data_IF_443164132292
#
_entry.id   IF_443164132292
#
_cell.length_a   1.000
_cell.length_b   1.000
_cell.length_c   1.000
_cell.angle_alpha   90.00
_cell.angle_beta   90.00
_cell.angle_gamma   90.00
#
_symmetry.space_group_name_H-M   'P 1'
#
loop_
_entity.id
_entity.type
_entity.pdbx_description
1 polymer ?
#
# COMPACT_ATOMS: atom_id res chain seq x y z
N UNK A 1 -3.45 -5.47 -21.74
CA UNK A 1 -4.68 -5.11 -21.28
C UNK A 1 -5.29 -5.62 -20.30
N UNK A 2 -4.47 -4.95 -18.95
CA UNK A 2 -4.24 -5.86 -17.95
C UNK A 2 -4.07 -4.61 -16.60
N UNK A 3 -5.72 -4.96 -16.32
CA UNK A 3 -5.31 -3.52 -14.72
C UNK A 3 -6.42 -3.22 -14.47
N UNK A 4 -7.96 -2.85 -14.74
CA UNK A 4 -9.56 -2.61 -14.26
C UNK A 4 -10.32 -3.53 -14.72
N UNK A 5 -10.35 -5.00 -15.01
CA UNK A 5 -11.59 -5.74 -15.01
C UNK A 5 -12.40 -5.51 -13.89
N UNK A 6 -13.47 -4.23 -13.49
CA UNK A 6 -14.30 -4.26 -12.60
C UNK A 6 -13.50 -4.02 -11.17
N UNK A 7 -12.93 -3.30 -10.47
CA UNK A 7 -12.36 -3.19 -9.07
C UNK A 7 -13.80 -3.10 -8.17
N UNK A 8 -14.94 -3.31 -8.73
CA UNK A 8 -15.82 -3.22 -7.79
C UNK A 8 -15.81 -3.89 -6.14
N UNK A 9 -15.51 -5.57 -6.37
CA UNK A 9 -15.82 -6.30 -5.55
C UNK A 9 -14.55 -5.71 -3.99
N UNK A 10 -13.18 -5.43 -4.60
CA UNK A 10 -12.22 -4.95 -3.98
C UNK A 10 -12.55 -3.64 -3.01
N UNK A 11 -13.31 -2.67 -3.91
CA UNK A 11 -13.93 -0.91 -3.21
C UNK A 11 -14.68 -1.41 -2.38
N UNK A 12 -15.45 -2.57 -2.51
CA UNK A 12 -16.39 -3.24 -1.59
C UNK A 12 -15.74 -3.73 -0.30
N UNK A 13 -14.49 -4.81 -0.34
CA UNK A 13 -14.06 -5.09 0.61
C UNK A 13 -13.18 -4.44 1.48
N UNK A 14 -12.82 -3.09 0.67
CA UNK A 14 -11.72 -2.60 1.43
C UNK A 14 -12.46 -1.06 2.12
N UNK A 15 -13.85 -0.52 1.93
CA UNK A 15 -14.82 -0.13 2.49
C UNK A 15 -15.28 -0.98 3.74
N UNK A 16 -15.73 -2.56 3.34
CA UNK A 16 -15.88 -3.15 4.49
C UNK A 16 -14.67 -3.36 5.65
N UNK A 17 -13.79 -3.68 5.29
CA UNK A 17 -12.96 -3.87 6.03
C UNK A 17 -12.56 -2.38 6.91
N UNK A 18 -12.13 -1.37 6.19
CA UNK A 18 -12.67 -0.06 7.06
C UNK A 18 -13.61 -0.05 8.19
N UNK A 19 -14.77 -0.38 7.49
CA UNK A 19 -15.99 -0.22 8.55
C UNK A 19 -15.59 -1.16 9.97
N UNK A 20 -15.25 -2.69 9.69
CA UNK A 20 -15.08 -3.32 10.56
C UNK A 20 -14.15 -3.19 11.52
N UNK A 21 -13.00 -2.58 11.00
CA UNK A 21 -11.64 -2.23 12.21
C UNK A 21 -11.64 -0.93 12.38
N UNK A 22 -12.22 0.29 12.11
CA UNK A 22 -12.45 1.92 12.33
C UNK A 22 -13.53 2.10 12.88
N UNK A 23 -14.99 1.72 12.59
CA UNK A 23 -16.14 2.05 12.75
C UNK A 23 -16.56 3.39 11.68
N UNK A 24 -15.71 3.39 10.30
CA UNK A 24 -15.75 4.64 9.66
C UNK A 24 -16.11 3.88 8.65
N UNK A 25 -17.65 4.82 7.86
CA UNK A 25 -18.48 4.23 6.78
C UNK A 25 -18.42 5.25 6.06
N UNK A 26 -18.51 5.15 4.52
CA UNK A 26 -18.39 6.19 3.89
C UNK A 26 -19.58 6.20 2.50
N UNK A 27 -20.76 6.62 2.56
CA UNK A 27 -21.75 6.74 1.96
C UNK A 27 -22.20 7.75 1.27
N UNK A 28 -23.17 7.57 -0.12
CA UNK A 28 -23.99 8.46 -0.29
C UNK A 28 -25.63 8.18 -0.16
N UNK A 29 -26.34 9.78 0.92
CA UNK A 29 -27.77 9.80 0.95
C UNK A 29 -28.31 9.15 0.01
N UNK A 30 -28.97 8.50 -0.44
CA UNK A 30 -30.33 8.10 -1.51
C UNK A 30 -31.14 9.07 -1.68
N UNK A 31 -31.60 9.98 -1.34
CA UNK A 31 -32.73 10.72 -1.62
C UNK A 31 -32.06 12.25 -1.86
N UNK A 32 -30.84 12.75 -1.14
CA UNK A 32 -30.28 13.91 -1.06
C UNK A 32 -29.06 14.40 -2.34
N UNK A 33 -28.75 12.52 -2.38
CA UNK A 33 -27.16 12.29 -3.01
C UNK A 33 -25.99 13.07 -2.67
N UNK A 34 -26.20 13.69 -1.00
CA UNK A 34 -24.84 13.91 -0.57
C UNK A 34 -23.87 12.99 0.13
N UNK A 35 -22.58 13.00 -0.06
CA UNK A 35 -21.45 12.16 0.29
C UNK A 35 -21.72 12.30 1.64
N UNK A 36 -21.35 11.52 2.78
CA UNK A 36 -21.77 11.66 3.78
C UNK A 36 -20.45 10.58 4.64
N UNK A 37 -19.65 10.34 6.11
CA UNK A 37 -19.20 9.99 6.56
C UNK A 37 -19.80 9.68 8.16
N UNK A 38 -20.13 8.33 7.87
CA UNK A 38 -21.01 7.45 9.55
C UNK A 38 -19.55 7.53 9.79
N UNK A 39 -19.86 7.49 11.48
CA UNK A 39 -19.24 6.49 12.61
C UNK A 39 -19.62 5.91 13.27
N UNK A 40 -19.58 4.63 13.93
CA UNK A 40 -20.20 4.17 15.11
C UNK A 40 -19.94 4.79 16.55
N UNK A 41 -18.88 5.86 16.44
CA UNK A 41 -18.72 6.78 17.61
C UNK A 41 -19.78 7.63 17.63
N UNK A 42 -20.42 8.01 16.83
CA UNK A 42 -21.44 8.85 16.64
C UNK A 42 -22.70 8.11 17.12
N UNK A 43 -22.67 6.50 16.36
CA UNK A 43 -23.99 6.31 15.99
C UNK A 43 -24.25 4.81 16.37
N UNK A 44 -24.58 4.27 18.06
CA UNK A 44 -24.40 3.37 18.36
C UNK A 44 -25.63 2.11 17.60
N UNK A 45 -26.53 2.21 16.59
CA UNK A 45 -27.02 1.47 15.77
C UNK A 45 -25.86 0.83 14.88
N UNK A 46 -24.93 1.92 14.52
CA UNK A 46 -23.79 1.20 13.51
C UNK A 46 -23.12 0.35 14.31
N UNK A 47 -23.13 0.66 15.43
CA UNK A 47 -21.99 -0.39 16.40
C UNK A 47 -21.98 -1.51 16.19
N UNK A 48 -23.87 -2.21 16.41
CA UNK A 48 -24.36 -3.14 16.14
C UNK A 48 -24.38 -3.60 14.38
N UNK A 49 -24.70 -2.81 14.07
CA UNK A 49 -24.37 -3.91 12.61
C UNK A 49 -22.88 -4.14 12.29
N UNK A 50 -21.96 -3.42 12.74
CA UNK A 50 -20.72 -3.59 12.67
C UNK A 50 -20.22 -4.89 13.45
N UNK A 51 -20.62 -5.33 14.49
CA UNK A 51 -20.75 -6.51 15.01
C UNK A 51 -21.37 -7.65 14.64
N UNK A 52 -22.27 -7.60 14.02
CA UNK A 52 -23.34 -8.72 12.69
C UNK A 52 -22.26 -8.77 11.43
N UNK A 53 -21.61 -7.59 10.95
CA UNK A 53 -21.17 -7.95 10.16
C UNK A 53 -19.75 -8.39 10.19
N UNK A 54 -19.18 -8.20 11.62
CA UNK A 54 -17.86 -8.97 11.24
C UNK A 54 -17.72 -10.53 11.87
N UNK A 55 -19.51 -10.56 12.53
CA UNK A 55 -19.58 -12.00 13.14
C UNK A 55 -20.29 -12.91 11.47
N UNK A 56 -20.61 -12.28 10.24
CA UNK A 56 -20.94 -12.91 9.18
C UNK A 56 -21.16 -11.29 7.67
N UNK A 57 -19.72 -11.49 6.88
CA UNK A 57 -19.44 -10.06 6.44
C UNK A 57 -20.73 -10.54 5.45
N UNK A 58 -21.32 -11.14 4.49
CA UNK A 58 -22.58 -11.14 3.81
C UNK A 58 -23.43 -10.02 4.51
N UNK A 59 -23.48 -10.02 5.37
CA UNK A 59 -24.77 -8.71 5.96
C UNK A 59 -24.01 -7.26 6.26
N UNK A 60 -23.11 -6.84 5.53
CA UNK A 60 -22.84 -5.31 4.98
C UNK A 60 -24.11 -5.43 4.24
N UNK A 61 -24.54 -5.74 3.33
CA UNK A 61 -25.17 -5.61 2.35
C UNK A 61 -26.32 -5.01 2.89
N UNK A 62 -27.03 -5.45 3.47
CA UNK A 62 -28.28 -5.28 4.46
C UNK A 62 -28.27 -3.75 5.20
N UNK A 63 -27.17 -3.14 5.63
CA UNK A 63 -26.83 -2.04 6.03
C UNK A 63 -27.53 -0.71 5.19
N UNK A 64 -27.46 -0.92 3.59
CA UNK A 64 -27.90 0.22 2.41
C UNK A 64 -29.01 0.29 2.40
N UNK A 65 -29.44 0.76 3.33
CA UNK A 65 -31.64 1.07 3.16
C UNK A 65 -31.27 2.63 2.81
N UNK A 66 -30.85 3.16 3.54
CA UNK A 66 -31.30 4.80 3.02
C UNK A 66 -30.11 5.39 2.38
N UNK A 67 -29.15 5.31 2.16
CA UNK A 67 -27.71 5.18 1.52
C UNK A 67 -27.21 3.86 0.75
N UNK A 68 -26.04 4.36 -0.03
CA UNK A 68 -25.27 3.45 -0.48
C UNK A 68 -23.61 3.63 -0.30
N UNK A 69 -23.21 2.89 -0.65
CA UNK A 69 -21.68 1.96 -0.22
C UNK A 69 -21.32 3.96 -1.36
N UNK A 70 -20.16 4.73 -0.63
CA UNK A 70 -19.61 5.76 -1.51
C UNK A 70 -18.11 4.94 -2.18
N UNK A 71 -18.46 3.81 -3.17
CA UNK A 71 -17.05 3.83 -4.12
C UNK A 71 -16.48 4.54 -4.40
N UNK A 72 -17.19 5.77 -4.96
CA UNK A 72 -15.99 7.47 -5.95
C UNK A 72 -14.96 7.89 -4.63
N UNK A 73 -15.41 7.39 -3.04
CA UNK A 73 -14.49 7.99 -1.86
C UNK A 73 -13.29 7.19 -2.20
N UNK A 74 -13.25 6.36 -2.52
CA UNK A 74 -11.51 5.45 -2.91
C UNK A 74 -11.29 6.12 -4.48
N UNK A 75 -9.48 6.32 -3.92
CA UNK A 75 -8.63 6.63 -5.17
C UNK A 75 -8.20 5.05 -5.33
N UNK A 76 -8.56 4.31 -6.55
CA UNK A 76 -6.92 3.62 -6.43
C UNK A 76 -5.39 4.58 -6.64
N UNK A 77 -5.01 3.29 -6.25
CA UNK A 77 -3.23 3.80 -5.93
C UNK A 77 -2.17 2.75 -6.27
N UNK A 78 -2.23 1.06 -6.15
CA UNK A 78 -1.04 0.53 -6.04
C UNK A 78 -2.13 -0.68 -6.31
N UNK A 79 -1.01 -1.50 -7.06
CA UNK A 79 -1.67 -3.33 -6.59
C UNK A 79 -0.34 -4.01 -6.27
N UNK A 80 -0.05 -5.03 -5.19
CA UNK A 80 0.86 -5.40 -5.05
C UNK A 80 0.66 -7.02 -5.13
N UNK A 81 1.65 -7.87 -5.32
CA UNK A 81 1.50 -8.90 -5.47
C UNK A 81 3.39 -9.62 -4.72
N UNK A 82 2.49 -10.07 -3.74
CA UNK A 82 3.88 -10.85 -2.65
C UNK A 82 4.45 -11.31 -3.30
N UNK A 83 5.93 -11.58 -3.26
CA UNK A 83 7.17 -12.81 -4.09
C UNK A 83 6.70 -13.84 -3.61
N UNK A 84 7.04 -14.87 -4.43
CA UNK A 84 7.08 -16.14 -4.34
C UNK A 84 7.58 -17.25 -3.06
N UNK A 85 9.20 -16.05 -2.78
CA UNK A 85 9.24 -16.63 -1.42
C UNK A 85 8.61 -16.35 -0.27
N UNK A 86 7.88 -15.99 -0.08
CA UNK A 86 6.80 -15.72 1.10
C UNK A 86 5.81 -16.87 1.02
N UNK A 87 5.54 -17.50 2.62
CA UNK A 87 4.80 -18.77 2.38
C UNK A 87 3.14 -18.28 2.31
N UNK A 88 2.91 -16.79 2.47
CA UNK A 88 1.28 -16.61 2.50
C UNK A 88 1.91 -15.63 1.02
N UNK A 89 0.62 -15.67 -0.04
CA UNK A 89 0.95 -14.61 -0.98
C UNK A 89 -0.64 -13.82 -1.35
N UNK A 90 -0.41 -12.76 -1.53
CA UNK A 90 -2.04 -11.48 -1.18
C UNK A 90 -1.47 -10.75 -2.62
N UNK A 91 -2.54 -10.86 -3.46
CA UNK A 91 -2.60 -9.52 -4.59
C UNK A 91 -3.18 -8.45 -3.90
N UNK A 92 -2.81 -7.48 -3.37
CA UNK A 92 -3.31 -6.46 -2.80
C UNK A 92 -3.10 -4.96 -3.03
N UNK A 93 -4.76 -4.61 -3.31
CA UNK A 93 -4.96 -3.64 -4.45
C UNK A 93 -4.80 -2.48 -3.48
N UNK A 94 -4.20 -1.46 -3.09
CA UNK A 94 -4.40 0.22 -1.90
C UNK A 94 -5.11 1.19 -2.73
N UNK A 95 -5.96 1.64 -2.12
CA UNK A 95 -6.61 2.68 -2.17
C UNK A 95 -6.00 4.16 -1.03
N UNK A 96 -6.91 4.99 -1.93
CA UNK A 96 -6.83 6.05 -0.56
C UNK A 96 -7.63 6.89 -0.83
N UNK A 97 -8.17 7.47 0.50
CA UNK A 97 -9.58 8.51 0.55
C UNK A 97 -8.74 9.56 1.41
N UNK A 98 -9.02 10.47 0.64
CA UNK A 98 -9.05 12.31 0.91
C UNK A 98 -10.65 12.59 1.77
N UNK A 99 -9.39 13.15 3.11
CA UNK A 99 -10.40 13.89 4.05
C UNK A 99 -10.29 15.12 4.24
N UNK A 100 -11.42 15.52 4.90
CA UNK A 100 -10.98 17.25 5.27
C UNK A 100 -10.61 17.02 6.45
N UNK A 101 -10.80 16.38 7.39
CA UNK A 101 -10.39 16.44 9.10
C UNK A 101 -10.22 14.62 9.36
N UNK A 102 -9.60 14.66 10.78
CA UNK A 102 -9.15 13.84 11.19
C UNK A 102 -10.97 13.09 11.89
N UNK A 103 -10.89 11.62 11.07
CA UNK A 103 -11.74 11.27 11.93
C UNK A 103 -12.02 10.81 12.88
N UNK A 104 -13.13 10.31 14.28
CA UNK A 104 -12.89 9.80 15.35
C UNK A 104 -13.03 8.06 14.92
N UNK A 105 -12.07 7.06 15.35
CA UNK A 105 -11.93 5.59 14.91
C UNK A 105 -12.80 4.87 16.54
N UNK A 106 -13.75 4.34 16.32
CA UNK A 106 -13.65 3.24 17.08
C UNK A 106 -12.80 1.81 16.66
N UNK A 107 -11.61 1.90 17.32
CA UNK A 107 -11.10 0.35 16.48
C UNK A 107 -11.14 -0.66 17.19
N UNK A 108 -11.08 -1.69 16.43
CA UNK A 108 -11.01 -3.13 16.57
C UNK A 108 -9.99 -3.13 17.58
N UNK A 109 -10.27 -3.56 18.85
CA UNK A 109 -9.50 -4.48 19.65
C UNK A 109 -9.01 -5.65 19.52
N UNK A 110 -10.01 -6.28 19.02
CA UNK A 110 -9.59 -8.22 18.59
C UNK A 110 -7.90 -7.97 17.57
N UNK A 111 -8.27 -6.97 16.39
CA UNK A 111 -6.99 -7.13 15.62
C UNK A 111 -5.93 -5.59 15.38
N UNK A 112 -6.08 -5.05 16.23
CA UNK A 112 -5.11 -3.78 16.79
C UNK A 112 -5.08 -3.54 17.63
N UNK A 113 -3.64 -3.11 18.43
CA UNK A 113 -3.15 -2.57 19.25
C UNK A 113 -3.65 -1.23 19.79
N UNK A 114 -3.48 -0.04 18.86
CA UNK A 114 -2.88 1.38 18.57
C UNK A 114 -4.02 1.82 17.35
N UNK A 115 -3.90 3.07 17.41
CA UNK A 115 -4.84 3.76 16.10
C UNK A 115 -3.43 5.40 16.16
N UNK A 116 -2.93 5.76 15.09
CA UNK A 116 -3.20 7.31 15.19
C UNK A 116 -3.56 7.98 13.69
N UNK A 117 -3.71 8.88 13.63
CA UNK A 117 -3.56 9.88 12.62
C UNK A 117 -2.29 10.54 12.73
N UNK A 118 -1.13 10.11 11.63
CA UNK A 118 0.24 10.64 11.94
C UNK A 118 0.33 11.05 10.51
N UNK A 119 1.61 11.99 10.22
CA UNK A 119 2.22 11.87 8.43
C UNK A 119 2.60 10.95 8.02
N UNK A 120 3.23 10.84 7.29
CA UNK A 120 4.00 9.96 6.24
C UNK A 120 5.18 9.66 6.56
N UNK A 121 5.43 11.32 6.84
CA UNK A 121 7.61 11.61 7.11
C UNK A 121 7.57 11.06 9.00
N UNK A 122 6.37 11.43 10.08
CA UNK A 122 7.04 10.67 11.21
C UNK A 122 6.86 9.23 11.34
N UNK A 123 5.55 8.48 10.52
CA UNK A 123 5.87 6.82 10.81
C UNK A 123 6.93 6.45 10.15
N UNK A 124 7.56 7.30 8.83
CA UNK A 124 8.60 6.42 8.50
C UNK A 124 9.98 6.98 8.79
N UNK A 125 10.13 8.08 10.08
CA UNK A 125 11.18 8.19 10.92
C UNK A 125 10.66 7.70 12.18
N UNK A 126 9.84 6.89 12.73
CA UNK A 126 9.45 5.91 13.64
C UNK A 126 10.02 4.51 13.11
N UNK A 127 9.98 4.07 11.96
CA UNK A 127 10.06 2.89 10.97
C UNK A 127 11.61 2.83 11.03
N UNK A 128 12.43 3.99 10.76
CA UNK A 128 13.88 4.14 11.04
C UNK A 128 14.26 4.00 12.60
N UNK A 129 13.89 4.25 13.44
CA UNK A 129 14.57 3.99 14.98
C UNK A 129 14.06 2.64 15.25
N UNK A 130 12.93 1.92 14.21
CA UNK A 130 12.76 0.40 14.93
C UNK A 130 14.12 -0.72 14.96
N UNK A 131 14.23 -1.22 15.87
CA UNK A 131 14.81 -2.24 15.94
C UNK A 131 14.72 -3.62 15.15
N UNK A 132 13.29 -3.44 15.25
CA UNK A 132 12.53 -4.70 13.83
C UNK A 132 12.01 -4.40 12.68
N UNK A 133 12.10 -3.20 12.43
CA UNK A 133 11.08 -2.60 11.23
C UNK A 133 9.39 -2.57 11.42
N UNK A 134 8.99 -1.44 11.66
CA UNK A 134 7.24 -1.48 11.52
C UNK A 134 6.84 -1.73 10.39
N UNK A 135 6.90 -1.26 9.71
CA UNK A 135 6.32 -0.92 8.09
C UNK A 135 6.95 -2.38 7.63
N UNK A 136 5.86 -3.49 6.85
CA UNK A 136 6.64 -4.20 5.80
C UNK A 136 6.77 -3.26 4.42
N UNK A 137 7.18 -3.95 3.43
CA UNK A 137 8.02 -3.80 2.34
C UNK A 137 7.01 -2.85 1.42
N UNK A 138 5.66 -3.24 1.34
CA UNK A 138 4.45 -2.40 0.75
C UNK A 138 4.31 -1.29 0.94
N UNK A 139 3.90 -1.32 2.44
CA UNK A 139 3.58 0.40 3.15
C UNK A 139 4.51 0.77 3.41
N UNK A 140 6.11 0.67 3.51
CA UNK A 140 7.09 1.67 3.70
C UNK A 140 7.44 2.40 2.02
N UNK A 141 7.30 1.72 1.20
CA UNK A 141 7.20 2.12 -0.32
C UNK A 141 6.12 3.26 -0.81
N UNK A 142 4.77 2.92 -0.04
CA UNK A 142 3.45 3.62 -0.32
C UNK A 142 3.32 5.10 0.35
N UNK A 143 4.22 5.01 1.64
CA UNK A 143 4.08 5.57 2.69
C UNK A 143 5.53 7.27 1.84
N UNK A 144 6.35 6.48 1.85
CA UNK A 144 7.53 7.04 0.47
C UNK A 144 7.06 8.05 -0.27
N UNK A 145 5.88 7.08 -1.52
CA UNK A 145 4.99 7.68 -2.44
C UNK A 145 4.71 9.07 -2.01
N UNK A 146 3.32 8.99 -1.12
CA UNK A 146 2.55 9.46 -0.19
C UNK A 146 3.34 10.84 0.22
N UNK A 147 4.26 10.46 0.73
CA UNK A 147 5.34 11.71 1.20
C UNK A 147 5.47 12.49 0.25
N UNK A 148 5.87 12.51 -0.96
CA UNK A 148 6.48 12.83 -2.07
C UNK A 148 5.20 13.32 -3.15
N UNK A 149 3.95 13.05 -2.89
CA UNK A 149 2.55 13.39 -3.54
C UNK A 149 1.71 14.12 -2.88
N UNK A 150 1.66 15.68 -3.65
CA UNK A 150 1.18 16.68 -3.56
C UNK A 150 -0.11 15.92 -3.58
N UNK A 151 -1.41 17.00 -2.72
CA UNK A 151 -2.45 16.30 -2.40
C UNK A 151 -3.30 16.30 -3.91
N UNK A 152 -3.59 17.07 -4.18
CA UNK A 152 -4.31 17.18 -5.59
C UNK A 152 -3.89 16.61 -7.06
N UNK A 153 -2.41 15.88 -6.86
CA UNK A 153 -2.09 14.83 -7.86
C UNK A 153 -2.26 13.34 -7.37
N UNK A 154 -2.83 13.51 -5.91
CA UNK A 154 -3.22 11.54 -5.84
C UNK A 154 -3.84 11.10 -6.80
N UNK A 155 -5.12 10.91 -7.46
CA UNK A 155 -5.67 10.27 -8.35
C UNK A 155 -5.04 10.18 -9.74
N UNK A 156 -3.68 11.54 -9.90
CA UNK A 156 -3.02 10.84 -11.04
C UNK A 156 -1.59 9.88 -10.92
N UNK A 157 -1.34 9.84 -9.27
CA UNK A 157 -0.59 9.02 -9.44
C UNK A 157 -0.90 7.70 -8.86
N UNK A 158 -1.65 7.19 -9.36
CA UNK A 158 -2.35 5.87 -9.10
C UNK A 158 -1.39 4.74 -9.83
N UNK A 159 -0.79 3.98 -10.08
CA UNK A 159 0.04 3.16 -10.51
C UNK A 159 -1.10 2.01 -11.10
N UNK A 160 -1.32 1.72 -12.63
CA UNK A 160 -1.89 0.77 -12.83
C UNK A 160 -1.98 -0.39 -13.16
N UNK A 161 -0.70 -0.73 -12.82
CA UNK A 161 0.54 -1.98 -12.90
C UNK A 161 0.59 -2.38 -11.93
N UNK A 162 0.63 -4.33 -11.95
CA UNK A 162 0.68 -4.74 -10.83
C UNK A 162 2.15 -4.49 -10.51
N UNK A 163 2.53 -4.30 -9.36
CA UNK A 163 3.65 -4.36 -8.83
C UNK A 163 4.29 -5.66 -8.20
N UNK A 164 5.10 -6.43 -9.25
CA UNK A 164 5.33 -7.63 -8.59
C UNK A 164 6.93 -7.63 -8.21
N UNK A 165 7.50 -7.21 -7.07
CA UNK A 165 8.58 -7.49 -6.32
C UNK A 165 9.18 -8.57 -6.42
N UNK A 166 10.88 -8.69 -6.54
CA UNK A 166 11.25 -9.49 -6.78
C UNK A 166 12.76 -10.03 -5.85
N UNK A 167 13.13 -10.81 -5.30
CA UNK A 167 14.00 -10.76 -3.98
C UNK A 167 14.96 -11.98 -4.51
N UNK A 168 16.24 -10.93 -4.20
CA UNK A 168 17.79 -11.22 -4.22
C UNK A 168 18.40 -11.61 -3.03
N UNK A 169 18.83 -12.31 -2.44
CA UNK A 169 19.87 -12.96 -1.80
C UNK A 169 21.06 -12.36 -1.53
N UNK A 170 21.71 -11.89 -0.61
CA UNK A 170 23.18 -11.98 -0.38
C UNK A 170 23.76 -12.80 -0.12
N UNK A 171 24.85 -13.35 -1.04
CA UNK A 171 25.92 -14.30 -0.76
C UNK A 171 26.36 -14.31 0.35
N UNK A 172 27.09 -12.99 1.05
CA UNK A 172 28.06 -12.75 1.81
C UNK A 172 27.26 -12.46 3.12
N UNK A 173 26.47 -11.78 3.09
CA UNK A 173 25.13 -11.75 4.14
C UNK A 173 23.58 -12.18 3.80
N UNK A 174 23.57 -13.74 4.26
CA UNK A 174 22.29 -14.27 4.19
C UNK A 174 21.04 -13.49 4.51
N UNK A 175 21.12 -12.83 5.82
CA UNK A 175 19.80 -12.18 6.32
C UNK A 175 19.67 -10.83 5.42
N UNK A 176 20.44 -10.18 4.93
CA UNK A 176 20.33 -9.14 4.00
C UNK A 176 19.63 -9.60 2.70
N UNK A 177 18.69 -9.12 2.32
CA UNK A 177 17.76 -8.69 0.88
C UNK A 177 17.83 -7.74 0.60
N UNK A 178 17.78 -8.32 -1.03
CA UNK A 178 16.77 -7.04 -2.27
C UNK A 178 16.07 -7.25 -2.77
N UNK A 179 14.95 -6.09 -2.34
CA UNK A 179 13.28 -6.69 -3.08
C UNK A 179 13.60 -5.71 -3.88
N UNK A 180 13.66 -6.10 -5.73
CA UNK A 180 13.93 -5.45 -6.48
C UNK A 180 12.71 -5.07 -7.36
N UNK A 181 12.15 -4.15 -7.51
CA UNK A 181 10.53 -3.32 -7.69
C UNK A 181 10.96 -3.42 -9.58
N UNK A 182 9.81 -3.12 -10.10
CA UNK A 182 9.62 -3.10 -11.64
C UNK A 182 10.69 -2.16 -12.56
N UNK A 183 11.05 -2.20 -13.39
CA UNK A 183 12.18 -1.04 -13.88
C UNK A 183 13.57 -0.89 -13.07
N UNK A 184 13.47 -1.75 -12.10
CA UNK A 184 15.38 -2.14 -11.76
C UNK A 184 15.82 -2.46 -12.55
N UNK A 185 17.70 -2.44 -13.11
CA UNK A 185 18.42 -2.92 -13.66
C UNK A 185 18.32 -4.37 -13.78
N UNK A 186 18.22 -5.34 -12.22
CA UNK A 186 18.09 -6.25 -11.68
C UNK A 186 16.59 -7.20 -11.81
N UNK A 187 16.18 -6.20 -12.16
CA UNK A 187 14.51 -7.14 -12.65
C UNK A 187 14.40 -8.03 -14.04
N UNK A 188 13.64 -9.10 -13.53
CA UNK A 188 13.59 -9.96 -15.11
C UNK A 188 11.80 -9.57 -15.19
N UNK A 189 11.88 -9.04 -16.13
CA UNK A 189 10.74 -8.63 -16.95
C UNK A 189 9.80 -9.40 -16.87
N UNK A 190 9.94 -10.66 -17.48
CA UNK A 190 9.33 -12.13 -18.10
C UNK A 190 8.94 -13.33 -16.80
N UNK A 191 7.67 -13.08 -16.75
CA UNK A 191 6.74 -14.11 -15.67
C UNK A 191 6.76 -13.36 -14.67
N UNK A 192 7.05 -12.06 -14.55
CA UNK A 192 7.55 -11.12 -12.80
C UNK A 192 6.77 -11.34 -11.96
N UNK A 193 5.91 -12.48 -12.26
CA UNK A 193 4.73 -12.89 -10.76
C UNK A 193 5.42 -13.91 -10.66
N UNK A 194 6.19 -14.61 -10.81
CA UNK A 194 6.38 -16.13 -10.69
C UNK A 194 7.84 -16.36 -10.55
N UNK A 195 8.71 -15.23 -10.58
CA UNK A 195 10.19 -15.10 -10.59
C UNK A 195 10.60 -15.79 -9.09
N UNK A 196 11.50 -16.71 -8.84
CA UNK A 196 11.95 -17.63 -7.76
C UNK A 196 12.85 -16.75 -7.39
N UNK A 197 13.36 -16.49 -6.15
CA UNK A 197 14.28 -15.82 -5.75
C UNK A 197 15.79 -16.36 -5.85
N UNK A 198 16.62 -14.73 -5.93
CA UNK A 198 17.86 -15.59 -6.49
C UNK A 198 18.90 -15.10 -5.67
N UNK A 199 19.88 -15.65 -6.05
CA UNK A 199 21.11 -15.57 -4.85
C UNK A 199 22.79 -14.77 -5.81
N UNK A 200 22.88 -13.58 -4.81
CA UNK A 200 24.01 -12.63 -5.94
C UNK A 200 25.03 -12.10 -4.83
N UNK A 201 26.25 -12.42 -5.48
CA UNK A 201 27.17 -11.31 -4.36
C UNK A 201 26.90 -10.12 -4.55
N UNK A 202 27.24 -9.30 -3.69
CA UNK A 202 27.50 -7.88 -3.35
C UNK A 202 28.09 -7.13 -4.37
N UNK A 203 29.74 -7.82 -4.72
CA UNK A 203 30.00 -7.39 -5.96
C UNK A 203 29.21 -7.17 -7.34
N UNK A 204 28.52 -8.48 -7.84
CA UNK A 204 27.62 -8.22 -8.85
C UNK A 204 26.28 -7.15 -8.72
N UNK A 205 25.88 -6.77 -7.44
CA UNK A 205 24.82 -6.01 -7.37
C UNK A 205 25.54 -4.73 -7.52
N UNK A 206 26.85 -4.43 -6.45
CA UNK A 206 27.36 -3.32 -7.12
C UNK A 206 27.76 -2.84 -8.06
N UNK A 207 28.49 -4.02 -8.89
CA UNK A 207 29.00 -3.68 -10.82
C UNK A 207 27.26 -3.33 -11.39
N UNK A 208 26.34 -3.79 -11.26
CA UNK A 208 25.17 -3.66 -11.47
C UNK A 208 24.48 -2.27 -11.74
N UNK A 209 25.59 -1.10 -10.45
CA UNK A 209 25.18 -0.27 -10.15
C UNK A 209 26.36 0.89 -11.22
N UNK A 210 26.12 0.77 -12.37
CA UNK A 210 26.79 1.63 -12.94
C UNK A 210 25.73 3.29 -13.11
N UNK A 211 26.78 4.26 -13.12
CA UNK A 211 26.59 5.66 -13.13
C UNK A 211 24.55 5.95 -13.89
N UNK A 212 24.71 5.16 -14.94
CA UNK A 212 23.38 5.39 -15.82
C UNK A 212 22.28 4.05 -15.57
N UNK A 213 22.22 3.14 -14.48
CA UNK A 213 21.58 2.28 -14.21
C UNK A 213 20.56 2.87 -13.45
N UNK A 214 18.91 2.37 -13.81
CA UNK A 214 17.73 2.59 -13.21
C UNK A 214 17.79 2.05 -11.58
N UNK A 215 17.91 2.16 -10.54
CA UNK A 215 17.88 1.61 -9.49
C UNK A 215 16.36 1.99 -9.09
N UNK A 216 15.61 0.70 -8.75
CA UNK A 216 14.69 1.06 -7.75
C UNK A 216 14.47 -0.37 -7.21
N UNK A 217 14.81 -0.72 -5.31
CA UNK A 217 14.63 -1.43 -4.85
C UNK A 217 14.69 -1.14 -3.76
N UNK A 218 14.40 -1.83 -2.56
CA UNK A 218 14.58 -1.59 -1.06
C UNK A 218 15.45 -2.95 -0.87
N UNK A 219 16.32 -2.45 0.45
CA UNK A 219 17.23 -3.27 1.09
C UNK A 219 16.83 -3.64 2.38
N UNK A 220 16.78 -4.88 3.38
CA UNK A 220 16.44 -5.03 4.64
C UNK A 220 16.78 -6.47 5.28
N UNK A 221 16.24 -6.55 6.01
CA UNK A 221 17.07 -7.76 6.64
C UNK A 221 15.81 -8.75 7.64
N UNK A 222 16.39 -9.90 7.65
CA UNK A 222 15.55 -10.95 7.91
C UNK A 222 15.73 -10.85 9.23
N UNK A 223 15.13 -11.95 10.67
CA UNK A 223 13.80 -11.97 10.21
C UNK A 223 12.86 -11.01 10.19
N UNK A 224 13.21 -9.87 10.40
CA UNK A 224 12.47 -8.51 10.30
C UNK A 224 12.12 -8.22 9.21
N UNK A 225 11.90 -6.36 9.16
CA UNK A 225 12.10 -5.57 8.45
C UNK A 225 12.91 -4.41 8.80
N UNK A 226 13.96 -5.01 9.58
CA UNK A 226 15.08 -4.16 9.92
C UNK A 226 15.69 -3.20 9.07
N UNK A 227 16.22 -2.28 9.18
CA UNK A 227 17.03 -1.10 8.72
C UNK A 227 16.91 -1.10 6.84
N UNK A 228 15.34 -1.23 6.97
CA UNK A 228 14.66 -0.79 5.49
C UNK A 228 14.44 0.27 5.18
N UNK A 229 15.10 -0.05 3.86
CA UNK A 229 15.68 1.28 3.10
C UNK A 229 14.92 1.12 1.74
N UNK A 230 14.98 2.54 1.15
CA UNK A 230 13.95 2.38 -0.45
C UNK A 230 15.20 3.44 -1.42
N UNK A 231 15.81 3.01 -2.32
CA UNK A 231 16.69 3.24 -3.51
C UNK A 231 16.22 3.53 -4.74
N UNK A 232 16.27 4.66 -4.82
CA UNK A 232 16.17 5.18 -5.83
C UNK A 232 16.82 5.86 -6.87
N UNK A 233 16.86 6.10 -8.43
CA UNK A 233 18.14 6.77 -8.98
C UNK A 233 17.57 6.28 -10.41
N UNK A 234 18.22 7.54 -11.16
CA UNK A 234 17.97 7.37 -12.31
C UNK A 234 16.21 7.35 -13.23
N UNK A 235 15.27 7.10 -12.62
CA UNK A 235 13.96 6.88 -13.02
C UNK A 235 13.75 8.03 -13.82
N UNK A 236 14.06 9.26 -14.14
CA UNK A 236 13.94 10.40 -15.87
C UNK A 236 14.38 8.86 -17.01
N UNK A 237 15.12 8.22 -16.68
CA UNK A 237 15.31 7.55 -18.03
C UNK A 237 14.45 5.95 -18.67
N UNK A 238 13.55 5.62 -17.74
CA UNK A 238 12.22 4.75 -17.85
C UNK A 238 11.07 5.38 -17.54
N UNK A 239 10.61 6.41 -18.56
CA UNK A 239 8.89 7.13 -17.91
C UNK A 239 8.17 6.00 -18.30
N UNK A 240 8.03 4.90 -19.13
CA UNK A 240 6.98 4.20 -18.85
C UNK A 240 6.63 3.02 -17.93
N UNK A 241 7.61 2.41 -17.18
CA UNK A 241 7.63 0.93 -16.69
C UNK A 241 7.13 1.61 -15.00
N UNK A 242 6.95 2.65 -14.23
CA UNK A 242 6.63 2.66 -12.94
C UNK A 242 6.52 4.09 -12.60
N UNK A 243 5.21 4.66 -12.61
CA UNK A 243 5.06 6.05 -11.61
C UNK A 243 5.00 5.90 -10.02
N UNK A 244 6.37 4.83 -9.96
CA UNK A 244 6.27 5.10 -8.05
C UNK A 244 6.37 6.35 -7.56
N UNK A 245 7.76 6.60 -8.28
CA UNK A 245 8.40 8.36 -7.79
C UNK A 245 7.70 9.91 -9.38
N UNK A 246 7.25 10.98 -8.85
CA UNK A 246 7.10 12.11 -9.54
C UNK A 246 8.67 12.33 -9.04
N UNK A 247 9.23 12.75 -10.10
CA UNK A 247 10.71 13.71 -10.48
C UNK A 247 9.80 15.22 -10.44
N UNK A 248 9.47 15.35 -9.52
CA UNK A 248 10.03 16.95 -9.03
C UNK A 248 11.29 17.12 -8.00
N UNK A 249 12.18 17.49 -9.03
CA UNK A 249 13.09 18.09 -8.42
C UNK A 249 12.89 19.26 -7.51
N UNK A 250 13.23 18.81 -5.95
CA UNK A 250 13.07 20.29 -5.12
C UNK A 250 14.06 20.06 -4.70
N UNK A 251 15.34 20.60 -4.99
CA UNK A 251 16.82 21.01 -4.32
C UNK A 251 16.55 21.31 -2.83
N UNK A 252 17.37 20.99 -2.26
CA UNK A 252 17.70 21.30 -0.65
C UNK A 252 16.86 20.64 0.26
#
# INVERSE_FOLDING_TARGET
>A
MEGHKSDYPFRVAALRELFEETGILFVTDRRSKKRVVLTTVKDGKLDGWRRKIRANPSKFSELFTDFNLDLEALKPWSNWLTPVTFKHRYDTLFFVIPVDDEIEVQMCDKEMSEWLWITPREILERNCQSETGLLPPPQYCELMRLLNTRFNRLSAMCNPHRLCPQVIFSKENPDKIYEVLPGDNLYIPENAAHVRPRTMSEADISKSEVTDAIIHRMTYYEPSFFKLQLHIKNVDKDPERIRLFHIERTVC
#
